data_IF_176847942322
#
_entry.id   IF_176847942322
#
_cell.length_a   1.000
_cell.length_b   1.000
_cell.length_c   1.000
_cell.angle_alpha   90.00
_cell.angle_beta   90.00
_cell.angle_gamma   90.00
#
_symmetry.space_group_name_H-M   'P 1'
#
loop_
_entity.id
_entity.type
_entity.pdbx_description
1 polymer ?
#
# COMPACT_ATOMS: atom_id res chain seq x y z
N UNK A 1 11.50 20.07 7.08
CA UNK A 1 12.96 19.84 6.64
C UNK A 1 13.04 18.51 6.46
N UNK A 2 12.92 17.32 5.37
CA UNK A 2 13.15 16.14 5.44
C UNK A 2 14.64 16.14 6.18
N UNK A 3 14.84 15.28 7.58
CA UNK A 3 15.92 14.90 7.69
C UNK A 3 16.30 14.17 6.96
N UNK A 4 17.79 14.65 6.01
CA UNK A 4 18.61 13.01 5.92
C UNK A 4 18.90 12.26 6.56
N UNK A 5 18.82 10.68 6.58
CA UNK A 5 18.95 9.80 7.50
C UNK A 5 19.71 8.67 6.65
N UNK A 6 20.94 8.06 7.28
CA UNK A 6 21.35 6.89 6.75
C UNK A 6 20.80 5.39 7.37
N UNK A 7 20.16 4.51 6.64
CA UNK A 7 19.82 3.55 7.49
C UNK A 7 20.54 2.77 8.27
N UNK A 8 21.46 2.45 8.05
CA UNK A 8 23.07 1.94 8.72
C UNK A 8 23.05 2.41 10.29
N UNK A 9 22.75 4.00 10.36
CA UNK A 9 23.14 5.00 11.63
C UNK A 9 22.53 4.94 12.61
N UNK A 10 21.14 4.35 12.52
CA UNK A 10 19.82 4.05 13.56
C UNK A 10 19.32 2.65 13.51
N UNK A 11 18.91 2.52 14.72
CA UNK A 11 18.44 1.31 15.46
C UNK A 11 16.89 1.37 14.51
N UNK A 12 16.57 -0.21 14.01
CA UNK A 12 14.92 0.04 13.49
C UNK A 12 13.87 0.79 13.85
N UNK A 13 13.92 0.73 15.29
CA UNK A 13 12.83 1.83 16.05
C UNK A 13 13.16 2.61 15.89
N UNK A 14 14.21 3.22 15.68
CA UNK A 14 14.38 4.59 15.09
C UNK A 14 14.20 5.07 14.35
N UNK A 15 13.92 4.32 13.12
CA UNK A 15 13.79 4.80 11.39
C UNK A 15 12.57 4.55 11.78
N UNK A 16 11.89 3.48 12.49
CA UNK A 16 10.54 3.58 12.63
C UNK A 16 9.61 4.97 12.46
N UNK A 17 10.08 5.13 13.69
CA UNK A 17 9.85 6.41 13.90
C UNK A 17 9.74 7.29 13.29
N UNK A 18 11.18 7.70 12.79
CA UNK A 18 11.24 8.93 11.79
C UNK A 18 10.56 8.44 10.53
N UNK A 19 9.82 7.66 10.38
CA UNK A 19 9.37 7.19 9.43
C UNK A 19 7.69 7.20 9.10
N UNK A 20 7.29 7.13 10.69
CA UNK A 20 6.49 7.24 10.95
C UNK A 20 6.24 9.12 11.08
N UNK A 21 7.10 9.71 11.53
CA UNK A 21 7.06 11.18 11.49
C UNK A 21 7.17 11.54 9.93
N UNK A 22 7.78 11.52 8.92
CA UNK A 22 7.96 11.94 8.00
C UNK A 22 6.61 11.68 7.04
N UNK A 23 5.65 10.17 7.10
CA UNK A 23 4.53 10.17 7.01
C UNK A 23 3.31 11.32 7.28
N UNK A 24 3.47 11.46 8.22
CA UNK A 24 2.58 12.20 8.98
C UNK A 24 2.63 13.57 8.21
N UNK A 25 3.87 14.10 8.46
CA UNK A 25 4.73 15.49 7.87
C UNK A 25 4.37 16.20 6.50
N UNK A 26 4.75 14.75 5.79
CA UNK A 26 4.75 15.07 4.18
C UNK A 26 3.48 14.63 3.59
N UNK A 27 2.82 13.87 4.00
CA UNK A 27 1.33 13.32 3.51
C UNK A 27 0.27 12.84 4.69
N UNK A 28 0.04 13.93 5.28
CA UNK A 28 -1.01 13.91 6.45
C UNK A 28 -2.18 13.33 5.54
N UNK A 29 -2.91 12.19 6.83
CA UNK A 29 -4.37 11.61 6.45
C UNK A 29 -5.13 12.29 5.67
N UNK A 30 -5.32 13.73 6.74
CA UNK A 30 -6.76 14.52 6.33
C UNK A 30 -6.52 15.24 5.05
N UNK A 31 -5.55 15.27 4.44
CA UNK A 31 -5.25 15.75 2.64
C UNK A 31 -4.87 15.04 1.66
N UNK A 32 -4.19 13.63 2.48
CA UNK A 32 -3.75 12.54 1.37
C UNK A 32 -4.73 11.30 1.56
N UNK A 33 -5.12 10.48 1.16
CA UNK A 33 -5.55 9.18 1.11
C UNK A 33 -4.80 8.64 0.57
N UNK A 34 -4.56 7.77 2.30
CA UNK A 34 -3.80 6.32 2.69
C UNK A 34 -4.52 5.02 2.11
N UNK A 35 -4.19 4.75 1.33
CA UNK A 35 -4.44 3.52 0.78
C UNK A 35 -3.31 2.25 1.49
N UNK A 36 -3.75 1.34 1.76
CA UNK A 36 -2.89 0.05 2.44
C UNK A 36 -2.77 -1.27 1.75
N UNK A 37 -2.44 -1.95 0.88
CA UNK A 37 -2.36 -2.73 -0.25
C UNK A 37 -1.62 -4.08 0.23
N UNK A 38 -2.01 -5.06 0.86
CA UNK A 38 -1.66 -6.80 0.95
C UNK A 38 -2.01 -7.76 0.34
N UNK A 39 -0.64 -8.13 -0.28
CA UNK A 39 -0.80 -9.32 -1.57
C UNK A 39 -0.98 -10.52 -0.66
N UNK A 40 -1.90 -11.85 -0.45
CA UNK A 40 -1.37 -12.85 0.19
C UNK A 40 -1.71 -14.07 -0.74
N UNK A 41 -0.37 -15.20 -0.50
CA UNK A 41 -0.88 -15.88 -1.46
C UNK A 41 -0.71 -17.40 -0.59
N UNK A 42 -2.12 -18.35 -0.85
CA UNK A 42 -2.66 -19.21 -0.06
C UNK A 42 -1.62 -20.40 -0.56
N UNK A 43 -1.45 -20.38 -2.05
CA UNK A 43 -0.88 -21.56 -2.60
C UNK A 43 -1.20 -21.19 -4.21
N UNK A 44 0.10 -21.45 -5.45
CA UNK A 44 -0.34 -21.38 -6.26
C UNK A 44 -1.28 -21.76 -7.48
N UNK A 45 -1.95 -23.02 -6.87
CA UNK A 45 -2.78 -23.70 -7.55
C UNK A 45 -4.18 -23.22 -6.80
N UNK A 46 -4.15 -22.84 -5.45
CA UNK A 46 -5.39 -22.40 -4.85
C UNK A 46 -5.85 -20.96 -4.99
N UNK A 47 -5.45 -20.56 -5.84
CA UNK A 47 -5.06 -18.85 -6.49
C UNK A 47 -4.91 -17.78 -5.22
N UNK A 48 -4.52 -16.59 -5.32
CA UNK A 48 -4.14 -15.98 -4.49
C UNK A 48 -5.27 -14.28 -4.00
N UNK A 49 -4.97 -14.10 -3.01
CA UNK A 49 -5.73 -12.84 -2.67
C UNK A 49 -5.10 -12.11 -1.89
N UNK A 50 -5.96 -10.55 -2.33
CA UNK A 50 -5.27 -9.49 -1.56
C UNK A 50 -6.65 -8.41 -1.54
N UNK A 51 -6.18 -7.49 -0.33
CA UNK A 51 -6.49 -6.73 0.34
C UNK A 51 -6.42 -4.95 -0.06
N UNK A 52 -7.45 -4.43 0.12
CA UNK A 52 -6.99 -3.03 0.24
C UNK A 52 -7.40 -1.91 1.00
N UNK A 53 -6.82 -1.64 2.02
CA UNK A 53 -7.60 -0.80 3.52
C UNK A 53 -7.34 0.47 3.29
N UNK A 54 -8.30 1.49 2.67
CA UNK A 54 -8.11 2.63 3.15
C UNK A 54 -8.92 2.97 4.41
N UNK A 55 -9.33 4.18 4.85
CA UNK A 55 -10.23 4.67 5.84
C UNK A 55 -11.95 4.61 5.48
N UNK A 56 -11.74 5.08 3.56
CA UNK A 56 -12.79 5.23 3.21
C UNK A 56 -13.48 3.89 2.97
N UNK A 57 -13.11 3.08 2.39
CA UNK A 57 -13.31 1.71 1.46
C UNK A 57 -12.24 0.38 2.12
N UNK A 58 -13.03 -0.61 2.30
CA UNK A 58 -11.90 -1.89 1.81
C UNK A 58 -12.81 -3.26 1.05
N UNK A 59 -11.54 -3.69 0.47
CA UNK A 59 -11.60 -4.45 -0.70
C UNK A 59 -10.80 -5.68 -0.60
N UNK A 60 -11.72 -6.67 -0.68
CA UNK A 60 -11.00 -8.33 -0.85
C UNK A 60 -11.36 -8.68 -2.13
N UNK A 61 -9.92 -9.00 -2.84
CA UNK A 61 -10.05 -9.26 -4.17
C UNK A 61 -9.29 -10.85 -4.59
N UNK A 62 -10.13 -11.84 -5.28
CA UNK A 62 -9.27 -12.93 -5.68
C UNK A 62 -8.74 -12.82 -6.96
N UNK A 63 -7.35 -12.40 -7.20
CA UNK A 63 -6.39 -12.16 -8.75
C UNK A 63 -6.35 -13.78 -9.14
N UNK A 64 -6.65 -14.76 -8.51
CA UNK A 64 -7.08 -16.06 -9.46
C UNK A 64 -4.88 -16.71 -10.00
N UNK A 65 -5.45 -17.59 -10.29
CA UNK A 65 -4.18 -18.97 -10.03
C UNK A 65 -3.31 -18.58 -10.90
N UNK A 66 -2.07 -18.76 -10.78
CA UNK A 66 -0.79 -18.92 -11.41
C UNK A 66 -0.46 -17.42 -11.48
N UNK A 67 -0.77 -16.51 -10.50
CA UNK A 67 -0.43 -15.58 -10.54
C UNK A 67 1.26 -15.17 -9.67
N UNK A 68 1.95 -13.90 -10.20
CA UNK A 68 3.08 -13.79 -8.85
C UNK A 68 2.84 -12.99 -7.92
N UNK A 69 3.46 -12.60 -7.35
CA UNK A 69 3.38 -11.63 -5.78
C UNK A 69 3.08 -10.06 -6.62
N UNK A 70 3.97 -9.74 -7.35
CA UNK A 70 4.08 -8.74 -8.90
C UNK A 70 3.02 -8.56 -9.06
N UNK A 71 2.27 -9.14 -9.67
CA UNK A 71 0.86 -9.19 -10.62
C UNK A 71 -0.28 -8.99 -9.89
N UNK A 72 -0.18 -9.48 -8.42
CA UNK A 72 -1.22 -9.23 -7.25
C UNK A 72 -1.16 -7.72 -6.31
N UNK A 73 -0.01 -7.43 -6.50
CA UNK A 73 -0.16 -5.62 -5.88
C UNK A 73 -0.43 -4.56 -6.75
N UNK A 74 0.05 -4.95 -8.54
CA UNK A 74 -0.65 -4.29 -9.23
C UNK A 74 -2.29 -4.80 -9.42
N UNK A 75 -2.66 -5.53 -9.45
CA UNK A 75 -4.04 -5.66 -9.81
C UNK A 75 -4.99 -4.84 -8.55
N UNK A 76 -4.70 -4.97 -7.55
CA UNK A 76 -4.72 -4.15 -6.18
C UNK A 76 -4.76 -3.16 -6.38
N UNK A 77 -3.55 -2.42 -6.68
CA UNK A 77 -3.16 -0.77 -6.79
C UNK A 77 -4.05 -1.05 -8.17
N UNK A 78 -4.31 -1.36 -9.03
CA UNK A 78 -5.40 -1.18 -10.54
C UNK A 78 -6.75 -0.81 -9.19
N UNK A 79 -7.60 -2.30 -9.06
CA UNK A 79 -8.59 -1.99 -8.36
C UNK A 79 -8.53 -1.00 -7.23
N UNK A 80 -8.14 -0.54 -6.72
CA UNK A 80 -8.12 0.51 -5.60
C UNK A 80 -8.18 2.02 -6.01
N UNK A 81 -7.58 2.01 -7.46
CA UNK A 81 -7.68 3.38 -8.03
C UNK A 81 -8.94 3.59 -8.77
N UNK A 82 -9.20 2.59 -9.39
CA UNK A 82 -10.78 2.40 -10.28
C UNK A 82 -11.70 2.92 -8.87
N UNK A 83 -11.58 2.10 -7.97
CA UNK A 83 -12.78 1.79 -6.57
C UNK A 83 -12.32 3.83 -5.96
N UNK A 84 -11.42 4.24 -6.09
CA UNK A 84 -11.48 5.77 -5.66
C UNK A 84 -11.63 6.38 -7.13
N UNK A 85 -12.02 6.07 -8.29
CA UNK A 85 -11.92 6.77 -9.74
C UNK A 85 -13.93 7.08 -9.66
N UNK A 86 -14.50 5.72 -9.10
CA UNK A 86 -15.88 5.67 -9.07
C UNK A 86 -16.85 6.01 -8.04
N UNK A 87 -16.09 6.14 -6.67
CA UNK A 87 -16.37 6.20 -5.97
C UNK A 87 -16.53 7.99 -5.18
N UNK A 88 -15.53 8.66 -5.95
CA UNK A 88 -15.66 10.10 -5.42
C UNK A 88 -16.32 11.12 -6.65
N UNK A 89 -17.24 12.15 -6.16
CA UNK A 89 -17.55 13.09 -7.03
C UNK A 89 -16.43 13.71 -7.16
N UNK A 90 -16.03 13.66 -8.41
CA UNK A 90 -14.85 14.01 -9.35
C UNK A 90 -15.00 15.86 -8.86
N UNK A 91 -14.80 16.28 -7.99
CA UNK A 91 -14.75 17.77 -7.49
C UNK A 91 -13.92 17.84 -6.21
N UNK A 92 -13.30 17.05 -5.65
CA UNK A 92 -12.26 17.16 -4.96
C UNK A 92 -10.82 16.20 -5.29
N UNK A 93 -10.19 16.61 -5.74
CA UNK A 93 -8.58 16.39 -6.35
C UNK A 93 -7.73 15.75 -5.08
N UNK A 94 -8.29 15.09 -4.81
CA UNK A 94 -7.03 13.89 -3.62
C UNK A 94 -5.80 13.46 -3.85
N UNK A 95 -4.81 14.02 -3.33
CA UNK A 95 -3.38 13.24 -3.10
C UNK A 95 -3.84 12.02 -2.91
N UNK A 96 -2.96 11.03 -3.03
CA UNK A 96 -2.98 9.49 -2.95
C UNK A 96 -1.38 9.00 -2.38
N UNK A 97 -1.73 8.17 -1.39
CA UNK A 97 -0.06 7.64 -1.01
C UNK A 97 -0.58 6.04 -1.15
N UNK A 98 0.00 4.89 -1.60
CA UNK A 98 -0.19 3.85 -1.61
C UNK A 98 0.70 3.51 -0.88
N UNK A 99 0.32 2.42 0.73
CA UNK A 99 1.69 1.76 1.26
C UNK A 99 1.58 0.14 0.34
N UNK A 100 2.79 -0.51 -0.08
CA UNK A 100 2.32 -1.96 -0.74
C UNK A 100 3.05 -2.59 0.27
N UNK A 101 2.80 -3.43 0.84
CA UNK A 101 3.39 -4.65 1.73
C UNK A 101 4.20 -5.62 0.90
N UNK A 102 5.37 -5.15 0.54
CA UNK A 102 6.34 -6.40 -0.09
C UNK A 102 6.85 -7.29 1.34
N UNK A 103 6.52 -8.61 1.13
CA UNK A 103 7.62 -9.33 2.05
C UNK A 103 8.76 -9.34 2.06
N UNK A 104 9.48 -8.60 3.30
CA UNK A 104 11.21 -8.37 2.53
C UNK A 104 11.94 -10.10 2.73
N UNK A 105 11.83 -10.70 2.02
CA UNK A 105 12.09 -12.10 1.61
C UNK A 105 12.18 -12.94 0.88
N UNK A 106 11.65 -12.24 -0.28
CA UNK A 106 11.16 -12.81 -1.81
C UNK A 106 12.49 -12.40 -3.09
N UNK A 107 13.77 -12.84 -2.39
CA UNK A 107 14.96 -13.05 -3.21
C UNK A 107 14.86 -14.75 -3.28
N UNK A 108 14.33 -14.75 -4.40
CA UNK A 108 14.44 -16.15 -4.76
C UNK A 108 15.75 -16.08 -6.29
#
# INVERSE_FOLDING_TARGET
MIRKVKKRDFYPITLRAIALETLHTCFPPNEWLHINTDGSLLDFTQGASAGVFSYSFSIYLHVGTYTSHFDRELEVIHVALLQFAVGLDTRDSCNILIFCLYPSGSVQ
#
